data_IF_350600313184
#
_entry.id   IF_350600313184
#
_cell.length_a   1.000
_cell.length_b   1.000
_cell.length_c   1.000
_cell.angle_alpha   90.00
_cell.angle_beta   90.00
_cell.angle_gamma   90.00
#
_symmetry.space_group_name_H-M   'P 1'
#
loop_
_entity.id
_entity.type
_entity.pdbx_description
1 polymer ?
#
# COMPACT_ATOMS: atom_id res chain seq x y z
N UNK A 1 -6.08 -19.79 -20.19
CA UNK A 1 -7.53 -19.00 -21.74
C UNK A 1 -7.05 -17.80 -21.00
N UNK A 2 -6.65 -17.01 -21.72
CA UNK A 2 -6.68 -15.19 -21.44
C UNK A 2 -7.85 -14.87 -22.24
N UNK A 3 -8.64 -14.35 -21.34
CA UNK A 3 -9.88 -13.87 -22.14
C UNK A 3 -9.15 -12.00 -22.42
N UNK A 4 -9.38 -11.87 -23.70
CA UNK A 4 -8.90 -10.75 -24.36
C UNK A 4 -9.25 -9.75 -23.76
N UNK A 5 -8.78 -8.63 -23.12
CA UNK A 5 -9.42 -7.76 -22.24
C UNK A 5 -9.21 -6.13 -23.40
N UNK A 6 -9.16 -6.45 -24.32
CA UNK A 6 -8.54 -5.88 -25.34
C UNK A 6 -9.45 -3.66 -25.52
N UNK A 7 -10.80 -4.16 -24.53
CA UNK A 7 -11.08 -2.94 -24.95
C UNK A 7 -12.17 -2.36 -23.34
N UNK A 8 -11.57 -3.02 -22.28
CA UNK A 8 -12.24 -2.79 -21.33
C UNK A 8 -11.49 -1.60 -20.20
N UNK A 9 -12.29 -0.64 -19.58
CA UNK A 9 -11.70 0.67 -19.39
C UNK A 9 -12.40 0.42 -18.17
N UNK A 10 -11.65 0.92 -17.30
CA UNK A 10 -12.46 1.04 -15.57
C UNK A 10 -12.32 3.22 -15.54
N UNK A 11 -13.49 3.70 -15.47
CA UNK A 11 -13.43 4.71 -15.58
C UNK A 11 -14.03 5.63 -14.66
N UNK A 12 -12.85 6.38 -13.35
CA UNK A 12 -13.15 7.13 -12.28
C UNK A 12 -13.53 8.82 -12.96
N UNK A 13 -15.05 9.45 -12.66
CA UNK A 13 -15.51 10.72 -12.50
C UNK A 13 -15.51 11.31 -11.34
N UNK A 14 -14.54 12.29 -11.36
CA UNK A 14 -14.57 13.23 -10.16
C UNK A 14 -15.73 13.81 -10.07
N UNK A 15 -16.59 14.21 -8.96
CA UNK A 15 -17.54 15.51 -8.80
C UNK A 15 -16.56 17.31 -8.81
N UNK A 16 -15.68 17.36 -9.67
CA UNK A 16 -15.01 18.63 -10.15
C UNK A 16 -15.02 18.84 -11.76
N UNK A 17 -14.39 20.22 -12.04
CA UNK A 17 -13.92 20.69 -13.25
C UNK A 17 -12.51 20.18 -13.51
N UNK A 18 -12.52 19.75 -15.01
CA UNK A 18 -11.00 19.73 -15.36
C UNK A 18 -10.04 21.01 -15.34
N UNK A 19 -10.20 22.56 -15.38
CA UNK A 19 -9.55 23.76 -15.25
C UNK A 19 -9.43 24.36 -13.84
N UNK A 20 -10.44 23.38 -12.65
CA UNK A 20 -10.00 23.77 -11.20
C UNK A 20 -9.51 22.94 -10.64
N UNK A 21 -8.99 21.41 -11.06
CA UNK A 21 -8.12 20.42 -10.60
C UNK A 21 -6.65 20.94 -11.18
N UNK A 22 -6.49 21.81 -12.28
CA UNK A 22 -5.00 22.04 -12.53
C UNK A 22 -4.68 23.37 -12.19
N UNK A 23 -5.61 24.16 -11.50
CA UNK A 23 -5.39 25.54 -10.69
C UNK A 23 -5.40 24.72 -9.21
N UNK A 24 -6.11 23.84 -9.24
CA UNK A 24 -5.26 23.53 -7.66
C UNK A 24 -4.11 22.79 -7.25
N UNK A 25 -3.63 21.98 -8.72
CA UNK A 25 -2.36 21.06 -8.43
C UNK A 25 -1.14 22.64 -8.61
N UNK A 26 -1.91 23.40 -9.71
CA UNK A 26 -0.81 24.70 -9.30
C UNK A 26 -0.77 25.16 -8.14
N UNK A 27 -1.89 25.80 -7.79
CA UNK A 27 -2.65 26.25 -6.14
C UNK A 27 -1.75 25.16 -5.15
N UNK A 28 -1.17 24.02 -5.20
CA UNK A 28 -0.91 23.14 -4.13
C UNK A 28 0.88 23.96 -3.94
N UNK A 29 1.73 24.90 -4.71
CA UNK A 29 2.73 24.73 -4.68
C UNK A 29 2.40 26.54 -3.28
N UNK A 30 1.44 26.98 -3.42
CA UNK A 30 0.95 28.03 -2.50
C UNK A 30 -0.16 27.74 -1.73
N UNK A 31 0.37 27.67 -0.14
CA UNK A 31 -0.81 26.78 0.78
C UNK A 31 -1.78 27.94 0.62
N UNK A 32 -2.86 27.28 1.20
CA UNK A 32 -3.92 27.28 2.29
C UNK A 32 -5.05 27.53 1.25
N UNK A 33 -6.28 26.46 1.50
CA UNK A 33 -7.61 26.39 2.19
C UNK A 33 -8.37 25.05 1.90
N UNK A 34 -9.16 24.67 2.64
CA UNK A 34 -9.72 23.13 2.97
C UNK A 34 -11.39 23.28 2.10
N UNK A 35 -12.03 24.18 2.03
CA UNK A 35 -13.34 24.39 2.26
C UNK A 35 -13.84 24.22 0.42
N UNK A 36 -13.40 23.92 -0.31
CA UNK A 36 -13.84 24.10 -1.60
C UNK A 36 -13.88 22.69 -2.22
N UNK A 37 -13.43 21.50 -1.95
CA UNK A 37 -13.63 20.50 -2.79
C UNK A 37 -14.72 19.29 -2.66
N UNK A 38 -15.75 19.38 -3.26
CA UNK A 38 -17.14 18.58 -3.54
C UNK A 38 -17.11 16.96 -3.70
N UNK A 39 -15.64 16.39 -3.97
CA UNK A 39 -15.52 15.03 -4.73
C UNK A 39 -15.05 14.45 -2.94
N UNK A 40 -15.36 13.88 -2.32
CA UNK A 40 -14.92 12.75 -1.73
C UNK A 40 -13.19 11.38 -2.08
N UNK A 41 -14.07 11.33 -3.65
CA UNK A 41 -13.17 10.68 -4.20
C UNK A 41 -11.61 11.42 -4.65
N UNK A 42 -11.66 12.77 -4.72
CA UNK A 42 -10.86 13.28 -4.64
C UNK A 42 -9.60 13.67 -3.23
N UNK A 43 -10.66 13.69 -2.62
CA UNK A 43 -9.93 13.55 -1.41
C UNK A 43 -9.73 12.33 -0.53
N UNK A 44 -10.11 11.59 -0.86
CA UNK A 44 -9.31 10.04 -0.83
C UNK A 44 -8.37 9.68 -1.82
N UNK A 45 -7.56 10.24 -2.91
CA UNK A 45 -6.73 9.29 -3.98
C UNK A 45 -5.67 10.66 -3.80
N UNK A 46 -6.03 11.62 -3.48
CA UNK A 46 -4.97 12.82 -3.61
C UNK A 46 -4.63 13.49 -2.28
N UNK A 47 -3.34 13.55 -1.70
CA UNK A 47 -2.68 13.77 -0.88
C UNK A 47 -2.07 15.56 -0.54
N UNK A 48 -1.83 16.45 -0.20
CA UNK A 48 -1.36 17.56 -0.40
C UNK A 48 -1.02 18.02 -1.36
N UNK A 49 -0.12 17.35 -2.55
CA UNK A 49 0.62 17.80 -3.87
C UNK A 49 0.13 17.08 -5.15
N UNK A 50 -0.11 15.81 -5.09
CA UNK A 50 -0.21 14.44 -6.05
C UNK A 50 -0.87 13.45 -5.37
N UNK A 51 -1.14 13.34 -6.39
CA UNK A 51 -1.80 11.04 -5.85
C UNK A 51 -1.25 10.63 -5.69
N UNK A 52 -2.28 10.20 -4.16
CA UNK A 52 -1.78 8.70 -3.01
C UNK A 52 -0.37 7.90 -3.95
N UNK A 53 0.64 7.42 -3.34
CA UNK A 53 1.75 6.85 -3.83
C UNK A 53 0.92 5.28 -3.81
N UNK A 54 0.16 5.10 -2.38
CA UNK A 54 -0.65 3.80 -2.50
C UNK A 54 -2.06 3.42 -3.30
N UNK A 55 -2.47 4.45 -3.51
CA UNK A 55 -3.69 4.43 -5.34
C UNK A 55 -3.15 4.40 -6.51
N UNK A 56 -1.89 4.81 -6.62
CA UNK A 56 -0.90 5.00 -8.04
C UNK A 56 -0.71 3.41 -7.71
N UNK A 57 -0.03 2.95 -6.75
CA UNK A 57 0.71 1.55 -7.01
C UNK A 57 -0.57 0.56 -7.51
N UNK A 58 -1.75 0.98 -6.56
CA UNK A 58 -2.89 -0.40 -7.10
C UNK A 58 -3.44 0.15 -8.41
N UNK A 59 -3.66 1.20 -8.81
CA UNK A 59 -4.34 1.53 -10.47
C UNK A 59 -3.54 0.61 -11.14
N UNK A 60 -1.95 0.72 -10.89
CA UNK A 60 -1.27 0.16 -11.84
C UNK A 60 -1.44 -1.37 -11.94
N UNK A 61 -1.70 -1.76 -10.60
CA UNK A 61 -1.81 -3.29 -10.00
C UNK A 61 -2.93 -3.76 -11.07
N UNK A 62 -4.03 -3.37 -11.26
CA UNK A 62 -5.30 -3.49 -11.92
C UNK A 62 -4.95 -4.48 -13.36
N UNK A 63 -5.74 -5.34 -13.69
CA UNK A 63 -5.16 -5.85 -14.73
C UNK A 63 -6.21 -5.09 -16.12
N UNK A 64 -6.96 -3.52 -15.84
CA UNK A 64 -7.55 -3.68 -16.67
C UNK A 64 -6.87 -1.51 -16.65
N UNK A 65 -7.42 -1.12 -17.49
CA UNK A 65 -6.56 0.48 -18.01
C UNK A 65 -7.45 0.87 -17.22
N UNK A 66 -7.20 2.27 -15.94
CA UNK A 66 -8.17 3.08 -15.52
C UNK A 66 -7.56 4.52 -16.38
N UNK A 67 -8.82 4.67 -16.73
CA UNK A 67 -9.10 6.07 -16.97
C UNK A 67 -9.80 7.33 -16.32
N UNK A 68 -9.48 8.49 -15.80
CA UNK A 68 -9.91 9.51 -14.70
C UNK A 68 -10.29 10.98 -15.83
N UNK A 69 -11.73 10.97 -15.49
CA UNK A 69 -12.20 12.03 -15.85
C UNK A 69 -13.21 13.48 -14.91
N UNK A 70 -13.64 14.01 -15.49
CA UNK A 70 -14.16 15.00 -14.46
C UNK A 70 -15.70 15.53 -15.21
N UNK A 71 -16.41 16.22 -14.47
CA UNK A 71 -18.30 16.77 -14.84
C UNK A 71 -18.05 17.24 -15.59
N UNK A 72 -16.98 18.39 -16.26
CA UNK A 72 -17.11 19.12 -17.35
C UNK A 72 -16.86 18.34 -18.44
N UNK A 73 -16.06 16.60 -18.61
CA UNK A 73 -15.83 16.08 -19.75
C UNK A 73 -16.95 14.81 -19.79
N UNK A 74 -18.66 14.82 -18.85
CA UNK A 74 -19.22 13.71 -19.35
C UNK A 74 -19.96 13.23 -20.71
N UNK A 75 -19.72 14.51 -21.30
CA UNK A 75 -20.75 14.26 -22.79
C UNK A 75 -19.54 14.06 -24.05
N UNK A 76 -18.31 13.59 -23.05
CA UNK A 76 -17.12 12.91 -24.15
C UNK A 76 -17.31 11.74 -23.82
N UNK A 77 -18.05 11.17 -23.01
CA UNK A 77 -18.34 9.78 -22.35
C UNK A 77 -19.58 9.13 -22.86
N UNK A 78 -20.36 9.90 -23.44
CA UNK A 78 -22.02 10.02 -23.57
C UNK A 78 -23.00 9.55 -22.30
N UNK A 79 -22.26 10.03 -21.34
CA UNK A 79 -22.83 9.89 -19.95
C UNK A 79 -23.97 11.02 -19.40
N UNK A 80 -25.09 10.77 -19.38
CA UNK A 80 -25.99 11.70 -19.05
C UNK A 80 -26.76 11.39 -17.79
N UNK A 81 -27.33 12.18 -16.87
CA UNK A 81 -28.30 12.31 -15.33
C UNK A 81 -27.21 11.11 -14.07
N UNK A 82 -26.42 11.33 -13.79
CA UNK A 82 -25.52 10.80 -12.85
C UNK A 82 -24.97 11.15 -11.89
N UNK A 83 -25.20 10.85 -10.43
CA UNK A 83 -24.30 11.75 -9.66
C UNK A 83 -22.91 11.61 -9.41
N UNK A 84 -22.17 12.34 -9.01
CA UNK A 84 -21.08 12.26 -9.34
C UNK A 84 -20.22 12.30 -7.75
N UNK A 85 -19.32 12.08 -7.40
CA UNK A 85 -18.68 11.07 -8.02
C UNK A 85 -19.43 10.14 -8.19
N UNK A 86 -18.61 9.21 -9.60
CA UNK A 86 -18.70 7.21 -9.89
C UNK A 86 -17.81 7.11 -10.38
N UNK A 87 -17.56 5.50 -10.51
CA UNK A 87 -16.89 4.94 -11.31
C UNK A 87 -17.76 3.77 -12.61
N UNK A 88 -17.31 3.70 -13.18
CA UNK A 88 -17.86 2.84 -14.59
C UNK A 88 -16.74 1.99 -14.89
N UNK A 89 -17.24 1.02 -15.23
CA UNK A 89 -16.98 -0.31 -16.02
C UNK A 89 -17.14 0.07 -17.89
N UNK A 90 -16.13 0.32 -18.69
CA UNK A 90 -16.72 0.30 -20.32
C UNK A 90 -16.63 -1.55 -20.56
N UNK A 91 -16.47 -1.46 -21.69
CA UNK A 91 -16.27 -2.95 -22.27
C UNK A 91 -16.12 -2.68 -23.93
N UNK A 92 -16.43 -1.28 -24.12
CA UNK A 92 -16.16 -0.76 -25.65
C UNK A 92 -17.25 -0.21 -26.26
N UNK A 93 -18.08 -1.03 -25.78
CA UNK A 93 -19.91 -1.15 -26.00
C UNK A 93 -20.78 -0.14 -25.55
N UNK A 94 -20.36 -0.51 -24.12
CA UNK A 94 -21.57 -0.44 -22.69
C UNK A 94 -20.21 0.30 -22.23
N UNK A 95 -21.49 0.92 -21.02
CA UNK A 95 -20.82 2.26 -19.88
C UNK A 95 -21.81 1.41 -18.79
N UNK A 96 -21.19 0.86 -17.64
CA UNK A 96 -22.05 0.38 -16.44
C UNK A 96 -21.04 0.91 -15.49
N UNK A 97 -22.26 2.07 -14.34
CA UNK A 97 -21.86 2.28 -13.35
C UNK A 97 -21.90 0.95 -12.38
N UNK A 98 -20.54 0.97 -11.66
CA UNK A 98 -20.45 -0.15 -10.90
C UNK A 98 -20.45 0.40 -9.28
N UNK A 99 -19.81 1.73 -9.17
CA UNK A 99 -19.52 2.32 -7.87
C UNK A 99 -20.22 3.56 -7.99
N UNK A 100 -21.18 4.10 -7.38
CA UNK A 100 -22.43 5.11 -6.63
C UNK A 100 -21.65 6.34 -6.36
N UNK A 101 -22.08 7.17 -6.37
CA UNK A 101 -21.80 8.69 -5.92
C UNK A 101 -22.02 8.40 -4.03
N UNK A 102 -23.10 7.49 -3.74
CA UNK A 102 -23.46 7.43 -2.39
C UNK A 102 -22.97 6.49 -1.48
N UNK A 103 -22.13 5.44 -2.70
CA UNK A 103 -20.88 4.60 -2.18
C UNK A 103 -19.42 4.95 -1.64
N UNK A 104 -19.35 5.69 -2.69
CA UNK A 104 -18.13 6.61 -2.64
C UNK A 104 -17.73 7.91 -1.10
N UNK A 105 -18.88 8.51 -1.18
CA UNK A 105 -18.91 9.49 -0.13
C UNK A 105 -19.28 8.91 1.41
N UNK A 106 -19.75 7.65 1.82
CA UNK A 106 -19.76 6.99 2.95
C UNK A 106 -17.93 6.32 3.02
N UNK A 107 -16.79 6.57 2.09
CA UNK A 107 -15.94 5.89 2.09
C UNK A 107 -14.85 7.01 3.17
N UNK A 108 -14.46 6.52 4.49
CA UNK A 108 -13.40 7.19 5.30
C UNK A 108 -12.02 7.63 4.16
N UNK A 109 -11.40 6.34 3.84
CA UNK A 109 -10.18 6.27 3.30
C UNK A 109 -9.52 5.64 2.42
N UNK A 110 -8.58 5.78 2.04
CA UNK A 110 -8.25 4.97 0.66
C UNK A 110 -8.20 3.67 0.46
N UNK A 111 -8.06 2.47 1.71
CA UNK A 111 -8.39 1.39 1.87
C UNK A 111 -9.63 0.94 1.43
N UNK A 112 -10.59 1.89 2.11
CA UNK A 112 -12.21 1.66 1.55
C UNK A 112 -12.20 1.75 0.19
N UNK A 113 -11.70 2.44 -0.65
CA UNK A 113 -11.54 2.76 -1.89
C UNK A 113 -11.23 1.76 -2.86
N UNK A 114 -9.90 0.88 -2.22
CA UNK A 114 -9.82 -0.22 -2.79
C UNK A 114 -10.12 -1.44 -2.71
N UNK A 115 -10.59 -1.53 -1.40
CA UNK A 115 -11.80 -2.58 -1.56
C UNK A 115 -13.30 -2.48 -2.16
N UNK A 116 -13.40 -1.70 -2.62
CA UNK A 116 -14.68 -1.53 -3.15
C UNK A 116 -14.94 -1.68 -4.21
N UNK A 117 -13.75 -1.06 -4.98
CA UNK A 117 -12.85 -1.66 -6.35
C UNK A 117 -12.93 -2.67 -6.46
N UNK A 118 -12.00 -3.33 -5.73
CA UNK A 118 -11.58 -5.27 -6.34
C UNK A 118 -12.97 -5.77 -5.64
N UNK A 119 -13.64 -5.41 -4.85
CA UNK A 119 -15.20 -6.37 -4.62
C UNK A 119 -16.37 -5.92 -6.31
N UNK A 120 -16.10 -5.10 -6.75
CA UNK A 120 -17.10 -4.17 -8.01
C UNK A 120 -16.24 -5.13 -9.13
N UNK A 121 -14.88 -5.00 -9.12
CA UNK A 121 -14.05 -5.99 -10.33
C UNK A 121 -14.36 -7.04 -10.48
N UNK A 122 -14.20 -8.15 -9.03
CA UNK A 122 -14.47 -9.77 -9.24
C UNK A 122 -15.93 -10.05 -9.24
N UNK A 123 -17.26 -8.77 -8.90
CA UNK A 123 -18.71 -9.25 -9.76
C UNK A 123 -18.77 -8.98 -11.00
N UNK A 124 -17.75 -8.27 -11.46
CA UNK A 124 -17.91 -8.26 -12.90
C UNK A 124 -16.57 -9.35 -13.74
N UNK A 125 -16.54 -10.33 -13.47
CA UNK A 125 -15.59 -11.26 -13.52
C UNK A 125 -14.13 -11.28 -13.65
N UNK A 126 -13.57 -9.82 -13.02
CA UNK A 126 -12.32 -9.37 -13.33
C UNK A 126 -11.69 -9.99 -12.43
N UNK A 127 -9.91 -11.07 -12.46
CA UNK A 127 -9.73 -11.18 -10.72
C UNK A 127 -8.39 -9.83 -10.86
N UNK A 128 -8.82 -9.36 -9.87
CA UNK A 128 -7.93 -8.35 -8.88
C UNK A 128 -6.41 -9.05 -8.66
N UNK A 129 -5.96 -8.28 -8.41
CA UNK A 129 -4.39 -9.32 -7.64
C UNK A 129 -4.72 -8.31 -6.11
N UNK A 130 -5.76 -9.33 -5.41
CA UNK A 130 -6.16 -8.84 -4.15
C UNK A 130 -4.86 -8.67 -3.57
N UNK A 131 -4.32 -7.58 -2.96
CA UNK A 131 -3.30 -7.86 -1.76
C UNK A 131 -3.98 -7.79 -0.86
N UNK A 132 -4.26 -8.98 -0.39
CA UNK A 132 -4.83 -9.59 0.36
C UNK A 132 -4.14 -9.31 1.69
N UNK A 133 -4.90 -7.95 2.52
CA UNK A 133 -4.69 -7.54 3.82
C UNK A 133 -4.84 -9.04 5.05
N UNK A 134 -4.01 -9.36 5.35
CA UNK A 134 -3.88 -10.94 6.31
C UNK A 134 -4.63 -10.23 7.55
N UNK A 135 -5.86 -10.74 7.14
CA UNK A 135 -6.73 -10.53 8.18
C UNK A 135 -6.70 -12.30 9.01
N UNK A 136 -6.44 -12.11 10.34
CA UNK A 136 -6.30 -13.52 10.84
C UNK A 136 -6.54 -13.05 12.18
N UNK A 137 -7.44 -14.03 12.65
CA UNK A 137 -7.21 -13.80 14.41
C UNK A 137 -6.22 -14.25 14.92
N UNK A 138 -6.46 -13.92 16.67
CA UNK A 138 -5.19 -14.18 17.62
C UNK A 138 -4.61 -15.58 17.48
N UNK A 139 -5.77 -16.32 17.60
CA UNK A 139 -5.87 -18.42 17.40
C UNK A 139 -5.52 -18.54 16.45
N UNK A 140 -5.23 -18.03 15.15
CA UNK A 140 -5.02 -18.66 13.53
C UNK A 140 -3.93 -18.14 13.71
N UNK A 141 -3.29 -16.63 14.48
CA UNK A 141 -1.88 -16.40 14.29
C UNK A 141 -1.19 -17.50 15.46
N UNK A 142 -1.56 -17.64 16.00
CA UNK A 142 -0.56 -18.59 17.39
C UNK A 142 -0.91 -19.80 17.14
N UNK A 143 -1.79 -20.29 16.09
CA UNK A 143 -1.82 -21.70 15.57
C UNK A 143 -0.64 -21.69 14.49
N UNK A 144 -0.48 -20.60 13.08
CA UNK A 144 0.66 -20.13 12.34
C UNK A 144 2.12 -20.18 12.95
N UNK A 145 2.16 -19.21 13.81
CA UNK A 145 3.23 -18.82 14.39
C UNK A 145 4.43 -19.67 15.10
N UNK A 146 4.89 -19.44 15.18
CA UNK A 146 5.97 -20.21 16.26
C UNK A 146 5.99 -18.86 17.21
N UNK A 147 5.88 -19.42 18.86
CA UNK A 147 6.13 -18.84 20.10
C UNK A 147 6.77 -17.78 20.05
N UNK A 148 7.70 -17.64 19.35
CA UNK A 148 8.63 -16.40 18.97
C UNK A 148 8.44 -15.42 18.26
N UNK A 149 7.62 -16.18 16.96
CA UNK A 149 7.77 -14.97 15.94
C UNK A 149 6.55 -15.04 16.42
N UNK A 150 5.14 -15.33 16.78
CA UNK A 150 4.13 -14.32 17.18
C UNK A 150 4.21 -13.28 18.48
N UNK A 151 5.23 -13.86 19.16
CA UNK A 151 5.68 -12.51 20.50
C UNK A 151 6.49 -10.96 19.53
N UNK A 152 6.92 -11.21 18.84
CA UNK A 152 7.96 -10.46 18.14
C UNK A 152 6.55 -9.85 16.99
N UNK A 153 6.03 -10.44 16.07
CA UNK A 153 5.36 -9.94 14.88
C UNK A 153 3.59 -8.95 15.72
N UNK A 154 3.38 -9.89 16.58
CA UNK A 154 2.04 -9.75 17.03
C UNK A 154 2.09 -8.50 18.61
N UNK A 155 2.61 -9.27 19.30
CA UNK A 155 3.22 -8.33 20.27
C UNK A 155 4.43 -7.22 20.61
N UNK A 156 4.47 -7.15 19.52
CA UNK A 156 6.11 -6.33 19.27
C UNK A 156 7.43 -6.52 20.33
N UNK A 157 7.04 -7.60 20.48
CA UNK A 157 8.39 -7.91 20.92
C UNK A 157 9.73 -7.67 20.98
N UNK A 158 11.51 -8.10 20.86
CA UNK A 158 12.37 -7.95 20.56
C UNK A 158 13.02 -9.04 20.76
N UNK A 159 13.75 -9.70 19.97
CA UNK A 159 14.59 -11.01 20.34
C UNK A 159 15.43 -10.85 20.65
N UNK A 160 16.30 -11.19 21.50
CA UNK A 160 17.61 -10.91 22.40
C UNK A 160 19.20 -10.52 21.22
N UNK A 161 19.79 -9.81 21.77
CA UNK A 161 20.95 -9.34 20.12
C UNK A 161 22.09 -10.00 20.11
N UNK A 162 22.12 -10.81 19.04
CA UNK A 162 23.33 -11.66 18.75
C UNK A 162 22.80 -13.25 18.79
N UNK A 163 20.98 -13.37 18.81
CA UNK A 163 20.51 -14.52 18.94
C UNK A 163 19.98 -14.90 17.74
N UNK A 164 19.77 -14.32 16.85
CA UNK A 164 18.60 -14.20 15.82
C UNK A 164 19.36 -15.22 14.92
N UNK A 165 18.71 -16.24 14.09
CA UNK A 165 19.39 -17.08 13.23
C UNK A 165 19.95 -15.94 11.88
N UNK A 166 19.52 -14.85 11.68
CA UNK A 166 19.74 -14.16 10.38
C UNK A 166 20.82 -12.96 10.90
N UNK A 167 21.00 -13.11 11.84
CA UNK A 167 22.19 -12.00 12.36
C UNK A 167 23.55 -11.69 11.23
N UNK A 168 23.93 -12.90 11.62
CA UNK A 168 25.28 -13.22 10.84
C UNK A 168 25.03 -14.18 9.78
N UNK A 169 24.04 -13.94 9.06
CA UNK A 169 23.70 -14.65 7.72
C UNK A 169 23.97 -13.84 6.65
N UNK A 170 24.37 -13.80 5.42
CA UNK A 170 25.15 -13.44 4.53
C UNK A 170 25.12 -14.31 3.23
N UNK A 171 23.86 -15.05 2.88
CA UNK A 171 23.61 -15.60 1.73
C UNK A 171 22.80 -15.06 0.64
N UNK A 172 22.72 -15.36 -0.78
CA UNK A 172 22.15 -14.40 -1.39
C UNK A 172 21.02 -14.73 -1.89
N UNK A 173 19.73 -13.93 -1.83
CA UNK A 173 18.56 -14.03 -1.77
C UNK A 173 17.82 -13.52 -1.15
N UNK A 174 16.51 -13.34 -0.86
CA UNK A 174 15.24 -12.75 -0.20
C UNK A 174 14.83 -12.60 1.24
N UNK A 175 14.65 -11.67 1.55
CA UNK A 175 14.29 -12.07 3.03
C UNK A 175 12.24 -11.53 3.73
N UNK A 176 12.01 -12.36 3.57
CA UNK A 176 10.47 -12.50 3.53
C UNK A 176 9.67 -11.92 4.97
N UNK A 177 8.45 -11.70 5.27
CA UNK A 177 8.03 -11.56 6.37
C UNK A 177 7.61 -12.75 6.84
N UNK A 178 7.96 -13.13 8.04
CA UNK A 178 7.46 -14.67 8.29
C UNK A 178 5.86 -14.84 9.12
N UNK A 179 5.47 -13.75 8.76
CA UNK A 179 3.78 -13.99 8.92
C UNK A 179 3.06 -14.11 7.47
N UNK A 180 3.51 -13.36 6.85
CA UNK A 180 2.46 -13.52 5.64
C UNK A 180 3.54 -13.59 3.88
N UNK A 181 4.57 -14.22 4.20
CA UNK A 181 5.56 -14.29 3.21
C UNK A 181 5.36 -13.61 2.23
N UNK A 182 5.33 -12.02 2.00
CA UNK A 182 6.07 -10.64 1.64
C UNK A 182 7.35 -10.43 1.59
N UNK A 183 8.00 -10.15 0.27
CA UNK A 183 9.35 -9.65 0.32
C UNK A 183 9.10 -8.62 0.57
N UNK A 184 11.01 -7.93 1.75
CA UNK A 184 10.21 -7.24 2.63
C UNK A 184 12.18 -6.65 1.98
N UNK A 185 13.11 -7.31 1.96
CA UNK A 185 14.62 -6.63 1.69
C UNK A 185 15.37 -8.25 0.89
N UNK A 186 16.04 -7.53 0.33
CA UNK A 186 17.30 -8.45 -0.32
C UNK A 186 18.49 -8.45 0.20
N UNK A 187 19.28 -9.36 -0.42
CA UNK A 187 20.71 -9.62 0.66
C UNK A 187 21.51 -8.77 -0.06
N UNK A 188 21.43 -8.20 -1.16
CA UNK A 188 22.45 -7.01 -1.37
C UNK A 188 22.38 -5.73 -0.42
N UNK A 189 21.14 -5.61 -0.03
CA UNK A 189 20.68 -4.52 1.11
C UNK A 189 21.18 -4.71 2.52
N UNK A 190 21.78 -5.86 2.83
CA UNK A 190 22.42 -6.54 4.04
C UNK A 190 23.57 -5.88 4.14
N UNK A 191 23.57 -5.69 5.55
CA UNK A 191 25.19 -5.69 5.93
C UNK A 191 25.45 -5.50 7.46
N UNK A 192 27.05 -5.82 8.13
CA UNK A 192 27.44 -5.91 9.00
C UNK A 192 27.09 -4.34 9.72
N UNK A 193 26.45 -4.30 11.06
CA UNK A 193 25.97 -2.75 11.57
C UNK A 193 26.95 -3.25 12.87
N UNK A 194 26.68 -4.43 13.37
CA UNK A 194 27.34 -5.01 14.97
C UNK A 194 25.95 -4.58 15.59
N UNK A 195 24.88 -4.16 15.27
CA UNK A 195 24.13 -4.12 16.71
C UNK A 195 23.20 -5.16 17.32
N UNK A 196 23.35 -6.11 16.23
CA UNK A 196 23.59 -7.36 16.90
C UNK A 196 22.12 -8.05 16.58
N UNK A 197 21.40 -7.72 15.74
CA UNK A 197 20.16 -8.04 14.50
C UNK A 197 20.38 -8.01 13.67
N UNK A 198 19.82 -8.86 12.19
CA UNK A 198 19.85 -8.26 10.70
C UNK A 198 19.69 -6.65 10.49
N UNK A 199 20.51 -6.50 9.49
CA UNK A 199 20.85 -5.16 9.08
C UNK A 199 20.72 -4.62 7.83
N UNK A 200 20.14 -3.80 7.71
CA UNK A 200 20.00 -3.48 5.98
C UNK A 200 19.76 -2.13 5.82
N UNK A 201 19.74 -1.42 4.24
CA UNK A 201 20.33 -0.16 4.43
C UNK A 201 18.98 0.16 3.62
N UNK A 202 18.54 -0.75 2.78
CA UNK A 202 17.49 -0.12 2.31
C UNK A 202 15.81 -1.48 1.97
N UNK A 203 15.01 -1.17 2.27
CA UNK A 203 13.68 -2.14 1.85
C UNK A 203 13.34 -2.06 0.08
N UNK A 204 12.31 -3.18 -0.12
CA UNK A 204 11.60 -2.95 -1.08
C UNK A 204 10.42 -2.00 -0.96
N UNK A 205 10.34 -1.50 -2.12
CA UNK A 205 9.47 -0.54 -2.35
C UNK A 205 8.00 -0.50 -1.65
N UNK A 206 7.78 0.07 -0.96
CA UNK A 206 5.92 -0.42 -0.53
C UNK A 206 5.89 -1.53 0.45
N UNK A 207 6.85 -1.85 0.78
CA UNK A 207 6.53 -3.05 1.66
C UNK A 207 6.75 -2.98 3.20
N UNK A 208 7.14 -1.93 3.63
CA UNK A 208 7.53 -1.36 4.99
C UNK A 208 6.47 -0.21 5.29
N UNK A 209 5.71 -0.13 6.73
CA UNK A 209 5.53 0.90 6.97
C UNK A 209 5.94 1.64 7.98
N UNK A 210 6.27 2.84 8.06
CA UNK A 210 7.17 3.25 8.96
C UNK A 210 6.00 4.45 10.12
N UNK A 211 6.22 3.90 11.33
CA UNK A 211 5.57 4.80 12.15
C UNK A 211 6.06 5.25 13.77
N UNK A 212 5.79 6.43 14.45
CA UNK A 212 6.54 6.92 15.13
C UNK A 212 6.54 5.82 16.82
N UNK A 213 7.28 5.50 17.08
CA UNK A 213 7.69 4.51 18.83
C UNK A 213 8.09 5.53 19.49
N UNK A 214 7.54 6.21 20.95
CA UNK A 214 7.86 6.48 21.93
C UNK A 214 8.17 5.85 23.33
N UNK A 215 7.96 4.38 22.74
CA UNK A 215 8.26 3.50 23.95
C UNK A 215 9.41 4.23 24.73
N UNK A 216 9.44 2.94 25.90
CA UNK A 216 10.75 3.71 26.84
C UNK A 216 11.61 4.90 26.88
N UNK A 217 10.65 6.03 26.20
CA UNK A 217 11.15 7.16 26.46
C UNK A 217 12.38 7.41 25.63
N UNK A 218 12.27 6.20 24.42
CA UNK A 218 13.30 6.95 23.06
C UNK A 218 12.22 6.93 22.09
N UNK A 219 12.92 8.07 21.20
CA UNK A 219 11.91 8.66 20.34
C UNK A 219 12.45 7.56 19.11
N UNK A 220 12.03 7.08 18.62
CA UNK A 220 12.60 5.63 17.45
C UNK A 220 11.17 5.15 16.42
N UNK A 221 11.83 4.80 15.09
CA UNK A 221 10.67 4.95 14.03
C UNK A 221 10.61 3.07 13.87
N UNK A 222 9.53 2.99 14.74
CA UNK A 222 8.98 1.33 13.95
C UNK A 222 8.53 1.18 12.94
N UNK A 223 8.77 -0.26 12.46
CA UNK A 223 8.72 -0.86 10.59
C UNK A 223 8.01 -1.88 10.95
N UNK A 224 6.68 -1.72 10.50
CA UNK A 224 6.18 -3.00 10.01
C UNK A 224 6.10 -3.64 8.97
N UNK A 225 5.63 -4.71 8.75
CA UNK A 225 4.99 -5.43 7.25
C UNK A 225 4.29 -4.45 6.71
N UNK A 226 3.72 -3.57 5.51
CA UNK A 226 2.83 -3.15 5.13
C UNK A 226 1.19 -4.19 4.72
N UNK A 227 1.75 -5.42 4.60
CA UNK A 227 0.86 -6.39 3.89
C UNK A 227 0.04 -7.37 5.51
N UNK A 228 0.46 -7.16 6.81
CA UNK A 228 -0.04 -8.10 7.25
C UNK A 228 0.36 -6.83 9.08
N UNK A 229 0.50 -6.38 8.87
CA UNK A 229 0.73 -5.16 10.09
C UNK A 229 1.79 -5.84 10.91
N UNK A 230 2.32 -6.89 10.93
CA UNK A 230 3.72 -7.26 11.45
C UNK A 230 4.55 -7.07 12.25
N UNK A 231 5.01 -6.51 13.27
CA UNK A 231 6.41 -5.90 14.14
C UNK A 231 7.48 -6.76 13.24
N UNK A 232 8.07 -5.56 12.80
CA UNK A 232 9.58 -6.28 12.09
C UNK A 232 10.47 -5.44 13.06
N UNK A 233 10.77 -4.19 13.21
CA UNK A 233 11.78 -3.91 14.00
C UNK A 233 11.65 -1.94 13.92
N UNK A 234 13.07 -1.78 14.03
CA UNK A 234 12.40 0.09 13.71
C UNK A 234 14.27 0.40 12.95
N UNK A 235 13.70 1.43 11.95
CA UNK A 235 14.62 2.06 11.15
C UNK A 235 15.23 3.27 11.72
N UNK A 236 16.69 3.64 11.61
CA UNK A 236 17.62 3.79 12.40
C UNK A 236 18.36 5.57 11.10
N UNK A 237 18.51 6.64 11.12
CA UNK A 237 19.10 7.56 10.41
C UNK A 237 21.24 7.44 10.46
N UNK A 238 21.67 5.92 10.90
CA UNK A 238 23.04 5.85 10.85
C UNK A 238 23.48 4.56 10.30
N UNK A 239 23.06 4.42 9.27
CA UNK A 239 23.54 3.34 7.94
C UNK A 239 24.23 3.65 6.83
N UNK A 240 24.70 3.07 6.48
CA UNK A 240 25.63 3.40 5.17
C UNK A 240 25.40 3.93 4.11
N UNK A 241 26.20 4.52 3.43
CA UNK A 241 25.99 5.04 1.98
C UNK A 241 25.20 4.06 1.21
N UNK A 242 24.10 4.16 0.21
CA UNK A 242 23.42 5.53 0.14
C UNK A 242 22.57 6.15 0.25
N UNK A 243 22.05 5.16 1.26
CA UNK A 243 20.43 5.14 1.66
C UNK A 243 21.06 6.45 3.22
N UNK A 244 21.88 6.26 4.14
CA UNK A 244 21.98 6.44 5.42
C UNK A 244 21.28 5.80 6.33
N UNK A 245 20.05 4.85 5.88
CA UNK A 245 19.07 4.35 6.87
C UNK A 245 19.66 2.87 7.15
N UNK A 246 19.26 2.44 8.39
CA UNK A 246 19.57 1.06 8.75
C UNK A 246 18.14 0.52 9.49
N UNK A 247 17.89 0.10 8.90
CA UNK A 247 16.49 -0.76 9.10
C UNK A 247 17.08 -2.25 10.18
N UNK A 248 17.07 -2.24 11.14
CA UNK A 248 17.20 -3.07 12.54
C UNK A 248 16.05 -4.00 12.92
N UNK A 249 16.39 -5.26 12.01
CA UNK A 249 15.10 -5.63 12.23
C UNK A 249 15.40 -7.15 12.86
N UNK A 250 14.23 -7.71 13.73
CA UNK A 250 14.58 -8.83 14.08
C UNK A 250 14.28 -10.37 13.28
N UNK A 251 15.30 -11.16 13.45
CA UNK A 251 15.40 -12.01 12.73
C UNK A 251 14.32 -13.13 12.55
N UNK A 252 13.85 -13.03 13.97
CA UNK A 252 12.31 -14.42 14.12
C UNK A 252 11.41 -13.63 13.37
N UNK A 253 11.37 -12.28 12.75
CA UNK A 253 10.62 -11.97 11.53
C UNK A 253 10.57 -11.80 10.56
N UNK A 254 11.65 -12.45 10.07
CA UNK A 254 11.88 -13.06 9.03
C UNK A 254 11.94 -14.30 8.57
N UNK A 255 11.54 -14.79 7.35
CA UNK A 255 12.32 -15.68 6.29
C UNK A 255 13.18 -15.57 5.37
N UNK A 256 13.38 -16.84 4.63
CA UNK A 256 14.80 -16.40 3.86
C UNK A 256 14.31 -17.27 2.67
N UNK A 257 14.84 -16.68 1.43
CA UNK A 257 14.82 -17.81 0.03
C UNK A 257 15.57 -17.34 -0.65
N UNK A 258 16.46 -18.75 -0.78
CA UNK A 258 18.01 -18.67 -1.78
C UNK A 258 17.51 -18.00 -3.07
N UNK A 259 18.41 -17.05 -3.53
CA UNK A 259 18.07 -17.29 -5.14
C UNK A 259 18.99 -18.49 -6.05
N UNK A 260 18.03 -18.38 -6.99
CA UNK A 260 18.51 -19.63 -7.85
C UNK A 260 19.81 -19.62 -8.66
#
# INVERSE_FOLDING_TARGET
>A
MSKDLGDKELIFIYNAKSGFINKLVDFAHKIISPETYESNLFAITYGTFKMEKRWVDYIQSLPIKCVFTYRDKLSEHKIKNVNLPAVFLSDGRELKEIIFSREINNLSDLQQLIEIVDIKLEENGMETKKQKEVTLTDDEWQNKLTPEEYHILREKGTERPFTGKYDKFYEGGKYKCAGCNTELFVSDTKYNSGCGWPAFYESLPGKIEESPDNSFSMARVEITCEKCGGHLGHVFNDGPQPTGLRYCVNSASLDFEPEE
#
